data_IF_321851534516
#
_entry.id   IF_321851534516
#
_cell.length_a   1.000
_cell.length_b   1.000
_cell.length_c   1.000
_cell.angle_alpha   90.00
_cell.angle_beta   90.00
_cell.angle_gamma   90.00
#
_symmetry.space_group_name_H-M   'P 1'
#
loop_
_entity.id
_entity.type
_entity.pdbx_description
1 polymer ?
#
# COMPACT_ATOMS: atom_id res chain seq x y z
N UNK A 1 -83.53 72.77 -45.03
CA UNK A 1 -84.32 71.56 -45.10
C UNK A 1 -85.03 70.81 -44.51
N UNK A 2 -86.61 71.30 -44.55
CA UNK A 2 -87.56 71.05 -43.54
C UNK A 2 -87.94 69.77 -43.38
N UNK A 3 -86.84 68.63 -42.67
CA UNK A 3 -87.47 67.16 -42.38
C UNK A 3 -88.84 66.92 -42.59
N UNK A 4 -89.37 67.45 -42.30
CA UNK A 4 -90.69 67.36 -41.85
C UNK A 4 -92.18 67.39 -42.95
N UNK A 5 -91.50 68.11 -44.29
CA UNK A 5 -92.22 67.66 -45.32
C UNK A 5 -91.88 67.00 -46.54
N UNK A 6 -90.56 66.35 -45.78
CA UNK A 6 -89.53 65.51 -46.92
C UNK A 6 -90.19 64.04 -47.03
N UNK A 7 -91.33 63.87 -46.35
CA UNK A 7 -92.28 62.61 -46.08
C UNK A 7 -93.50 62.65 -46.08
N UNK A 8 -94.14 64.04 -46.77
CA UNK A 8 -95.56 64.35 -46.95
C UNK A 8 -95.64 63.92 -48.29
N UNK A 9 -95.18 63.85 -49.27
CA UNK A 9 -95.69 62.96 -50.71
C UNK A 9 -95.30 61.86 -50.68
N UNK A 10 -94.88 61.00 -49.44
CA UNK A 10 -95.16 59.38 -49.79
C UNK A 10 -96.39 59.00 -49.36
N UNK A 11 -97.36 59.42 -49.35
CA UNK A 11 -98.62 58.53 -49.23
C UNK A 11 -99.41 58.02 -50.33
N UNK A 12 -97.99 57.47 -51.60
CA UNK A 12 -98.59 56.87 -52.93
C UNK A 12 -98.14 55.14 -52.39
N UNK A 13 -98.82 54.15 -52.87
CA UNK A 13 -98.07 52.81 -53.06
C UNK A 13 -96.77 52.94 -53.31
N UNK A 14 -96.14 53.31 -54.31
CA UNK A 14 -95.05 53.62 -54.66
C UNK A 14 -93.86 53.83 -53.80
N UNK A 15 -94.53 55.10 -52.90
CA UNK A 15 -93.67 55.68 -52.00
C UNK A 15 -93.19 54.82 -50.59
N UNK A 16 -94.42 54.07 -50.42
CA UNK A 16 -93.78 52.64 -49.28
C UNK A 16 -93.44 51.85 -49.69
N UNK A 17 -92.95 51.74 -51.27
CA UNK A 17 -92.08 50.25 -51.72
C UNK A 17 -91.14 51.29 -51.52
N UNK A 18 -90.68 52.17 -52.29
CA UNK A 18 -89.19 53.32 -51.91
C UNK A 18 -88.59 52.80 -50.85
N UNK A 19 -89.56 53.71 -49.79
CA UNK A 19 -89.19 53.56 -48.13
C UNK A 19 -88.93 52.14 -47.78
N UNK A 20 -89.37 51.02 -47.92
CA UNK A 20 -89.36 49.71 -47.77
C UNK A 20 -87.68 49.22 -48.02
N UNK A 21 -87.60 49.52 -49.63
CA UNK A 21 -86.64 49.06 -50.40
C UNK A 21 -84.98 49.74 -49.73
N UNK A 22 -84.96 50.84 -49.40
CA UNK A 22 -84.16 51.78 -48.53
C UNK A 22 -83.62 51.46 -47.37
N UNK A 23 -84.87 51.13 -46.59
CA UNK A 23 -84.70 50.33 -45.44
C UNK A 23 -84.12 49.06 -45.18
N UNK A 24 -84.68 48.20 -46.18
CA UNK A 24 -83.98 47.21 -46.46
C UNK A 24 -82.69 46.98 -46.96
N UNK A 25 -82.29 48.10 -47.89
CA UNK A 25 -80.83 48.05 -48.47
C UNK A 25 -79.74 48.94 -47.21
N UNK A 26 -80.28 49.77 -46.32
CA UNK A 26 -79.69 50.07 -45.01
C UNK A 26 -79.46 49.04 -44.26
N UNK A 27 -80.60 47.86 -44.08
CA UNK A 27 -80.27 47.01 -42.78
C UNK A 27 -79.26 46.16 -43.71
N UNK A 28 -80.11 45.60 -45.00
CA UNK A 28 -78.74 44.70 -45.59
C UNK A 28 -77.20 45.57 -45.66
N UNK A 29 -77.01 46.89 -45.62
CA UNK A 29 -75.80 47.14 -45.68
C UNK A 29 -75.20 47.04 -44.25
N UNK A 30 -75.94 47.09 -42.88
CA UNK A 30 -75.47 46.73 -41.68
C UNK A 30 -75.23 45.81 -41.24
N UNK A 31 -76.16 44.50 -42.06
CA UNK A 31 -75.57 43.36 -41.98
C UNK A 31 -74.42 43.20 -42.35
N UNK A 32 -74.02 43.46 -43.59
CA UNK A 32 -72.69 43.16 -44.51
C UNK A 32 -71.38 43.71 -43.68
N UNK A 33 -71.97 44.68 -43.11
CA UNK A 33 -70.69 45.35 -42.27
C UNK A 33 -70.59 44.86 -40.84
N UNK A 34 -71.49 44.44 -40.13
CA UNK A 34 -71.50 43.21 -39.45
C UNK A 34 -70.77 41.96 -39.45
N UNK A 35 -71.10 41.68 -40.28
CA UNK A 35 -70.34 40.03 -40.96
C UNK A 35 -69.04 40.35 -41.32
N UNK A 36 -68.73 41.24 -42.54
CA UNK A 36 -67.35 41.67 -42.67
C UNK A 36 -66.35 41.88 -41.14
N UNK A 37 -67.14 42.51 -40.18
CA UNK A 37 -66.07 43.23 -38.91
C UNK A 37 -66.17 41.51 -38.28
N UNK A 38 -66.75 41.19 -38.32
CA UNK A 38 -67.23 39.47 -37.76
C UNK A 38 -65.68 38.53 -38.07
N UNK A 39 -65.82 38.54 -39.39
CA UNK A 39 -64.86 38.17 -40.24
C UNK A 39 -63.20 38.38 -40.25
N UNK A 40 -62.88 39.74 -40.00
CA UNK A 40 -61.72 40.20 -39.76
C UNK A 40 -61.65 40.15 -38.20
N UNK A 41 -62.79 40.10 -37.32
CA UNK A 41 -62.16 39.47 -35.99
C UNK A 41 -61.90 38.41 -35.90
N UNK A 42 -62.64 37.18 -36.44
CA UNK A 42 -62.19 36.21 -36.74
C UNK A 42 -60.73 35.84 -37.19
N UNK A 43 -60.66 36.19 -38.26
CA UNK A 43 -59.18 36.39 -38.99
C UNK A 43 -58.02 36.48 -38.10
N UNK A 44 -58.40 37.82 -37.29
CA UNK A 44 -57.53 38.25 -36.09
C UNK A 44 -57.15 37.69 -34.84
N UNK A 45 -58.37 36.58 -34.10
CA UNK A 45 -58.42 35.72 -33.27
C UNK A 45 -57.95 34.61 -33.75
N UNK A 46 -57.99 34.38 -34.91
CA UNK A 46 -57.11 33.00 -35.73
C UNK A 46 -55.61 33.13 -35.54
N UNK A 47 -55.17 34.89 -35.94
CA UNK A 47 -53.75 34.46 -36.01
C UNK A 47 -52.83 35.17 -34.67
N UNK A 48 -53.88 35.77 -33.92
CA UNK A 48 -53.30 36.13 -32.69
C UNK A 48 -53.01 34.83 -31.52
N UNK A 49 -54.18 33.86 -31.88
CA UNK A 49 -53.93 32.31 -31.28
C UNK A 49 -53.10 31.44 -32.22
N UNK A 50 -52.84 31.73 -33.06
CA UNK A 50 -51.15 30.96 -33.76
C UNK A 50 -49.93 31.53 -33.41
N UNK A 51 -49.57 33.05 -33.27
CA UNK A 51 -48.88 33.32 -33.15
C UNK A 51 -48.21 33.21 -31.14
N UNK A 52 -49.48 33.31 -30.68
CA UNK A 52 -49.29 32.97 -29.25
C UNK A 52 -49.20 31.77 -28.65
N UNK A 53 -49.44 30.37 -29.81
CA UNK A 53 -49.06 29.27 -29.59
C UNK A 53 -47.52 28.16 -30.27
N UNK A 54 -47.09 29.81 -31.13
CA UNK A 54 -45.31 29.83 -31.74
C UNK A 54 -44.61 30.75 -30.62
N UNK A 55 -45.07 31.84 -29.74
CA UNK A 55 -44.59 31.92 -28.61
C UNK A 55 -44.26 31.09 -27.50
N UNK A 56 -45.18 30.43 -27.68
CA UNK A 56 -45.24 29.41 -26.10
C UNK A 56 -44.32 27.80 -26.75
N UNK A 57 -44.07 27.63 -28.28
CA UNK A 57 -43.32 26.91 -28.57
C UNK A 57 -42.19 27.36 -28.51
N UNK A 58 -41.22 28.79 -28.78
CA UNK A 58 -40.34 29.10 -28.62
C UNK A 58 -39.57 28.79 -26.97
N UNK A 59 -41.10 29.34 -26.13
CA UNK A 59 -40.46 29.62 -24.80
C UNK A 59 -40.02 28.02 -24.07
N UNK A 60 -40.90 27.31 -24.33
CA UNK A 60 -40.33 26.08 -23.96
C UNK A 60 -38.95 25.15 -25.04
N UNK A 61 -39.01 25.73 -26.15
CA UNK A 61 -37.64 25.55 -26.88
C UNK A 61 -36.40 26.01 -25.94
N UNK A 62 -36.98 27.52 -25.66
CA UNK A 62 -35.61 28.31 -24.78
C UNK A 62 -35.78 27.93 -23.59
N UNK A 63 -36.33 27.33 -22.52
CA UNK A 63 -36.11 26.64 -21.41
C UNK A 63 -35.53 25.44 -21.62
N UNK A 64 -35.33 24.42 -22.65
CA UNK A 64 -34.78 23.34 -22.83
C UNK A 64 -33.56 23.95 -23.41
N UNK A 65 -32.83 25.18 -24.32
CA UNK A 65 -31.85 25.02 -24.33
C UNK A 65 -31.02 25.53 -23.40
N UNK A 66 -31.69 26.29 -22.20
CA UNK A 66 -31.19 26.98 -21.21
C UNK A 66 -30.79 25.73 -20.00
N UNK A 67 -31.86 24.47 -19.66
CA UNK A 67 -31.73 23.59 -18.94
C UNK A 67 -30.30 22.97 -19.82
N UNK A 68 -30.17 22.50 -20.93
CA UNK A 68 -29.20 22.41 -21.75
C UNK A 68 -28.17 22.92 -21.50
N UNK A 69 -27.58 23.61 -21.81
CA UNK A 69 -26.75 24.60 -21.26
C UNK A 69 -25.74 24.91 -19.57
N UNK A 70 -27.26 25.42 -18.62
CA UNK A 70 -26.36 24.61 -17.25
C UNK A 70 -26.36 23.52 -17.29
N UNK A 71 -27.07 22.67 -17.64
CA UNK A 71 -25.68 21.14 -17.92
C UNK A 71 -24.19 21.18 -18.33
N UNK A 72 -24.47 21.58 -19.16
CA UNK A 72 -22.87 21.15 -19.33
C UNK A 72 -22.00 22.41 -19.21
N UNK A 73 -22.34 23.55 -18.71
CA UNK A 73 -21.68 24.36 -17.14
C UNK A 73 -21.42 23.71 -16.99
N UNK A 74 -22.39 22.89 -15.76
CA UNK A 74 -21.79 22.03 -14.92
C UNK A 74 -20.83 20.78 -15.07
N UNK A 75 -21.25 20.18 -16.39
CA UNK A 75 -19.97 19.06 -16.53
C UNK A 75 -18.62 20.13 -17.64
N UNK A 76 -18.60 20.93 -17.17
CA UNK A 76 -17.31 21.87 -17.81
C UNK A 76 -16.80 21.89 -17.10
N UNK A 77 -17.23 22.75 -15.28
CA UNK A 77 -16.92 22.73 -14.29
C UNK A 77 -16.05 21.64 -13.52
N UNK A 78 -16.69 20.41 -13.41
CA UNK A 78 -16.37 18.84 -13.10
C UNK A 78 -15.34 18.75 -13.88
N UNK A 79 -15.28 18.90 -14.99
CA UNK A 79 -13.98 18.40 -15.68
C UNK A 79 -12.79 19.36 -15.28
N UNK A 80 -12.92 20.28 -15.24
CA UNK A 80 -12.03 21.63 -15.09
C UNK A 80 -11.23 21.27 -13.41
N UNK A 81 -12.25 20.86 -12.76
CA UNK A 81 -11.86 20.24 -11.32
C UNK A 81 -10.88 19.07 -11.36
N UNK A 82 -11.31 18.03 -12.40
CA UNK A 82 -10.71 17.20 -12.59
C UNK A 82 -9.04 17.04 -13.14
N UNK A 83 -9.02 18.14 -13.76
CA UNK A 83 -7.53 18.69 -14.75
C UNK A 83 -7.38 18.92 -13.87
N UNK A 84 -7.80 20.11 -12.47
CA UNK A 84 -6.50 20.79 -11.42
C UNK A 84 -5.96 19.92 -10.52
N UNK A 85 -6.84 18.46 -10.37
CA UNK A 85 -6.63 17.55 -9.67
C UNK A 85 -5.39 16.45 -10.10
N UNK A 86 -5.71 16.45 -11.52
CA UNK A 86 -4.29 15.58 -12.36
C UNK A 86 -3.25 16.55 -12.39
N UNK A 87 -3.02 18.25 -12.71
CA UNK A 87 -2.38 18.61 -12.61
C UNK A 87 -1.37 18.55 -11.04
N UNK A 88 -1.77 18.90 -9.99
CA UNK A 88 -1.32 18.43 -8.85
C UNK A 88 -0.63 17.31 -8.25
N UNK A 89 -1.17 16.17 -8.99
CA UNK A 89 -0.50 14.56 -9.08
C UNK A 89 0.44 14.52 -9.93
N UNK A 90 0.33 15.58 -10.78
CA UNK A 90 1.54 15.49 -12.15
C UNK A 90 2.97 16.26 -11.43
N UNK A 91 2.34 16.97 -10.50
CA UNK A 91 3.47 18.06 -9.85
C UNK A 91 4.08 17.32 -8.96
N UNK A 92 3.18 16.42 -8.31
CA UNK A 92 3.75 15.48 -7.17
C UNK A 92 4.69 14.18 -7.65
N UNK A 93 4.03 13.69 -8.61
CA UNK A 93 4.99 12.62 -9.54
C UNK A 93 6.38 13.54 -9.83
N UNK A 94 6.59 14.29 -10.52
CA UNK A 94 7.97 15.18 -10.56
C UNK A 94 8.27 15.61 -10.04
N UNK A 95 8.20 15.93 -8.45
CA UNK A 95 8.94 16.01 -7.16
C UNK A 95 9.52 14.51 -6.87
N UNK A 96 9.05 13.84 -6.55
CA UNK A 96 9.17 12.38 -6.53
C UNK A 96 10.01 11.53 -7.28
N UNK A 97 10.14 11.99 -8.71
CA UNK A 97 11.12 11.66 -9.73
C UNK A 97 12.65 12.46 -9.53
N UNK A 98 12.35 13.69 -9.55
CA UNK A 98 13.73 14.34 -9.17
C UNK A 98 13.97 13.99 -7.79
N UNK A 99 13.43 13.44 -6.74
CA UNK A 99 13.96 12.91 -5.29
C UNK A 99 15.05 11.82 -5.83
N UNK A 100 14.43 10.99 -6.23
CA UNK A 100 14.79 9.43 -7.08
C UNK A 100 15.90 9.84 -7.72
N UNK A 101 15.91 10.67 -8.94
CA UNK A 101 17.45 11.36 -9.25
C UNK A 101 18.41 11.33 -8.57
N UNK A 102 18.21 12.49 -7.32
CA UNK A 102 19.00 12.68 -6.65
C UNK A 102 19.35 11.37 -5.56
N UNK A 103 18.54 10.95 -5.20
CA UNK A 103 18.81 9.41 -4.41
C UNK A 103 19.94 8.17 -5.23
N UNK A 104 19.64 8.10 -6.38
CA UNK A 104 20.49 7.28 -7.31
C UNK A 104 21.93 8.19 -7.55
N UNK A 105 21.58 9.59 -7.95
CA UNK A 105 23.06 10.28 -7.90
C UNK A 105 24.12 9.51 -6.80
N UNK A 106 23.67 10.16 -5.65
CA UNK A 106 24.54 9.76 -4.41
C UNK A 106 24.71 7.66 -4.15
N UNK A 107 23.92 7.28 -4.24
CA UNK A 107 24.06 5.47 -4.64
C UNK A 107 25.16 5.34 -5.32
N UNK A 108 25.42 6.05 -7.13
CA UNK A 108 26.26 6.07 -7.30
C UNK A 108 28.03 6.64 -7.33
N UNK A 109 27.71 7.56 -6.53
CA UNK A 109 29.17 8.32 -6.17
C UNK A 109 29.44 7.26 -4.57
N UNK A 110 28.58 6.59 -4.12
CA UNK A 110 29.07 5.85 -3.19
C UNK A 110 29.72 4.66 -3.93
N UNK A 111 29.04 3.67 -4.91
CA UNK A 111 29.62 2.68 -5.56
C UNK A 111 31.10 3.31 -5.87
N UNK A 112 31.33 4.40 -6.48
CA UNK A 112 32.13 4.82 -6.67
C UNK A 112 33.38 5.03 -6.01
N UNK A 113 33.09 5.29 -4.49
CA UNK A 113 34.12 5.74 -3.82
C UNK A 113 33.92 3.91 -3.46
N UNK A 114 33.08 3.13 -3.16
CA UNK A 114 33.62 1.83 -2.47
C UNK A 114 34.76 1.18 -3.61
N UNK A 115 34.29 1.30 -5.07
CA UNK A 115 35.02 0.90 -5.92
C UNK A 115 36.91 1.33 -5.57
N UNK A 116 36.41 2.80 -5.42
CA UNK A 116 37.87 3.12 -5.02
C UNK A 116 39.11 2.56 -3.94
N UNK A 117 37.97 1.93 -2.77
CA UNK A 117 38.43 1.76 -1.57
C UNK A 117 38.71 0.50 -2.29
N UNK A 118 38.15 -0.48 -3.05
CA UNK A 118 38.20 -1.90 -2.82
C UNK A 118 39.41 -1.97 -3.99
N UNK A 119 39.95 -0.94 -4.90
CA UNK A 119 41.06 -0.86 -5.61
C UNK A 119 42.10 -0.98 -4.75
N UNK A 120 42.26 -0.03 -3.98
CA UNK A 120 43.04 0.41 -3.01
C UNK A 120 43.29 -0.97 -2.29
N UNK A 121 42.37 -1.58 -1.96
CA UNK A 121 42.95 -3.06 -1.18
C UNK A 121 43.46 -3.88 -1.84
N UNK A 122 43.07 -4.12 -3.30
CA UNK A 122 43.52 -5.05 -4.61
C UNK A 122 44.70 -4.73 -4.22
N UNK A 123 45.03 -3.52 -4.42
CA UNK A 123 46.73 -2.95 -4.89
C UNK A 123 48.18 -3.69 -3.07
N UNK A 124 46.84 -2.85 -2.15
CA UNK A 124 47.92 -3.78 -0.81
C UNK A 124 48.05 -5.13 -0.48
N UNK A 125 47.10 -5.97 -1.35
CA UNK A 125 47.02 -7.52 -1.29
C UNK A 125 48.62 -7.77 -2.36
N UNK A 126 48.02 -7.26 -3.24
CA UNK A 126 49.22 -7.47 -4.24
C UNK A 126 51.09 -7.53 -3.80
N UNK A 127 50.45 -6.08 -3.53
CA UNK A 127 52.36 -5.56 -2.43
C UNK A 127 52.90 -6.86 -1.54
N UNK A 128 51.64 -6.99 -0.31
CA UNK A 128 51.82 -8.23 0.43
C UNK A 128 52.37 -9.07 -0.22
N UNK A 129 51.70 -9.80 -1.06
CA UNK A 129 51.56 -11.02 -2.07
C UNK A 129 53.73 -11.08 -2.33
N UNK A 130 53.54 -9.99 -3.16
CA UNK A 130 54.76 -9.90 -3.64
C UNK A 130 56.38 -10.18 -1.93
N UNK A 131 55.93 -9.45 -1.40
CA UNK A 131 56.31 -9.47 0.03
C UNK A 131 56.88 -10.68 0.75
N UNK A 132 55.32 -11.73 0.61
CA UNK A 132 55.56 -13.33 1.04
C UNK A 132 56.59 -13.90 0.25
N UNK A 133 56.35 -13.63 -0.92
CA UNK A 133 57.27 -14.17 -2.04
C UNK A 133 58.41 -13.99 -1.71
N UNK A 134 59.23 -12.63 -1.52
CA UNK A 134 60.41 -12.28 -1.51
C UNK A 134 60.53 -13.00 0.01
N UNK A 135 60.21 -13.11 0.96
CA UNK A 135 60.64 -13.55 2.01
C UNK A 135 60.58 -15.24 1.79
N UNK A 136 59.90 -15.70 1.28
CA UNK A 136 59.81 -17.14 0.78
C UNK A 136 61.08 -17.49 0.25
N UNK A 137 61.51 -16.91 -0.57
CA UNK A 137 62.95 -17.21 -1.82
C UNK A 137 63.86 -17.07 -0.33
N UNK A 138 63.99 -15.92 0.00
CA UNK A 138 64.75 -15.56 1.15
C UNK A 138 65.45 -16.73 2.31
N UNK A 139 64.16 -17.34 2.81
CA UNK A 139 63.87 -18.73 3.60
C UNK A 139 64.65 -19.78 2.79
N UNK A 140 64.50 -19.71 1.95
CA UNK A 140 64.52 -21.06 0.82
C UNK A 140 66.43 -20.86 0.75
N UNK A 141 66.80 -19.54 0.50
CA UNK A 141 68.31 -19.56 0.58
C UNK A 141 69.13 -19.99 2.29
N UNK A 142 68.06 -19.41 2.69
CA UNK A 142 68.56 -19.81 4.17
C UNK A 142 68.49 -21.09 4.53
N UNK A 143 68.01 -21.94 4.49
CA UNK A 143 67.83 -23.04 4.45
C UNK A 143 68.79 -24.36 3.75
N UNK A 144 69.20 -23.93 2.52
CA UNK A 144 70.22 -23.83 1.46
C UNK A 144 71.70 -23.81 2.39
N UNK A 145 72.23 -22.23 2.51
CA UNK A 145 73.18 -21.80 3.28
C UNK A 145 73.23 -22.65 4.61
N UNK A 146 72.02 -23.06 5.69
CA UNK A 146 72.24 -23.28 6.35
C UNK A 146 72.44 -25.30 6.33
N UNK A 147 71.60 -25.82 5.23
CA UNK A 147 72.14 -27.18 5.43
C UNK A 147 73.68 -27.05 4.30
N UNK A 148 74.19 -26.46 3.51
CA UNK A 148 75.49 -26.39 3.29
C UNK A 148 76.62 -26.46 4.46
N UNK A 149 76.17 -25.42 5.20
CA UNK A 149 77.28 -25.29 6.48
C UNK A 149 77.48 -26.35 7.61
N UNK A 150 75.85 -27.28 7.80
CA UNK A 150 75.63 -28.73 8.51
C UNK A 150 76.54 -29.74 7.59
N UNK A 151 76.87 -29.52 6.01
CA UNK A 151 77.63 -30.63 5.69
C UNK A 151 78.97 -30.02 5.73
N UNK A 152 79.75 -28.85 6.14
CA UNK A 152 80.84 -28.49 5.92
C UNK A 152 81.39 -28.66 7.20
N UNK A 153 80.78 -28.17 8.71
CA UNK A 153 80.32 -28.43 9.73
C UNK A 153 80.79 -30.09 10.30
N UNK A 154 80.41 -30.92 9.36
CA UNK A 154 80.75 -32.36 10.04
C UNK A 154 82.03 -33.08 8.79
N UNK A 155 82.65 -31.91 8.50
CA UNK A 155 83.96 -32.47 8.13
C UNK A 155 84.79 -31.86 8.34
N UNK A 156 85.19 -31.04 8.71
CA UNK A 156 85.96 -29.80 9.85
C UNK A 156 85.17 -28.76 11.08
N UNK A 157 85.53 -29.76 12.39
CA UNK A 157 84.67 -28.87 13.12
C UNK A 157 84.94 -27.42 14.17
N UNK A 158 86.83 -27.10 13.81
CA UNK A 158 87.21 -25.97 14.40
C UNK A 158 88.13 -25.06 13.72
N UNK A 159 87.79 -24.33 12.49
CA UNK A 159 88.16 -23.20 11.95
C UNK A 159 87.96 -22.23 12.01
N UNK A 160 88.44 -21.03 12.20
CA UNK A 160 87.96 -19.66 12.17
C UNK A 160 87.07 -19.04 11.32
N UNK A 161 87.18 -20.06 10.05
CA UNK A 161 86.27 -19.61 9.17
C UNK A 161 84.87 -19.90 9.34
N UNK A 162 84.74 -20.94 10.47
CA UNK A 162 83.63 -21.58 10.75
C UNK A 162 82.92 -20.24 11.91
N UNK A 163 83.52 -19.45 12.27
CA UNK A 163 83.14 -17.96 13.08
C UNK A 163 82.76 -16.89 12.45
N UNK A 164 83.55 -17.05 11.18
CA UNK A 164 83.22 -15.63 10.48
C UNK A 164 81.92 -15.73 9.70
N UNK A 165 81.48 -17.56 9.60
CA UNK A 165 80.30 -17.75 8.88
C UNK A 165 78.86 -17.72 9.65
N UNK A 166 79.09 -18.10 11.23
CA UNK A 166 78.02 -18.23 12.17
C UNK A 166 78.02 -16.88 12.24
N UNK A 167 78.85 -15.99 12.06
CA UNK A 167 78.37 -14.13 12.33
C UNK A 167 77.76 -13.76 10.96
N UNK A 168 77.68 -14.29 10.06
CA UNK A 168 77.22 -14.00 8.35
C UNK A 168 75.69 -14.72 8.82
N UNK A 169 75.67 -15.98 9.41
CA UNK A 169 74.14 -16.06 9.53
C UNK A 169 73.19 -15.43 10.92
N UNK A 170 74.46 -15.37 11.98
CA UNK A 170 73.50 -14.90 12.66
C UNK A 170 73.16 -12.98 12.45
N UNK A 171 73.62 -12.40 11.38
CA UNK A 171 73.21 -11.01 10.56
C UNK A 171 72.21 -11.44 10.15
N UNK A 172 72.22 -12.02 9.00
CA UNK A 172 70.60 -12.76 8.28
C UNK A 172 69.51 -12.69 9.21
N UNK A 173 69.49 -13.49 10.35
CA UNK A 173 68.89 -14.14 11.23
C UNK A 173 68.07 -12.75 12.09
N UNK A 174 68.85 -11.85 12.33
CA UNK A 174 68.24 -10.10 12.63
C UNK A 174 67.91 -9.60 11.57
N UNK A 175 68.48 -9.27 10.35
CA UNK A 175 67.88 -8.71 9.51
C UNK A 175 66.55 -9.68 9.11
N UNK A 176 66.30 -10.69 9.23
CA UNK A 176 65.16 -11.13 9.00
C UNK A 176 64.23 -10.98 10.08
N UNK A 177 64.32 -10.68 11.62
CA UNK A 177 63.33 -10.98 12.57
C UNK A 177 63.14 -9.18 12.53
N UNK A 178 63.73 -8.33 11.96
CA UNK A 178 63.57 -6.73 11.86
C UNK A 178 62.57 -6.53 10.46
N UNK A 179 62.92 -7.43 9.62
CA UNK A 179 61.39 -7.74 8.30
C UNK A 179 60.43 -8.16 8.89
N UNK A 180 60.22 -8.92 9.56
CA UNK A 180 59.30 -10.30 10.54
C UNK A 180 58.35 -9.08 11.13
N UNK A 181 59.65 -8.06 11.58
CA UNK A 181 58.02 -7.08 12.36
C UNK A 181 57.73 -5.99 11.44
N UNK A 182 58.12 -5.58 10.77
CA UNK A 182 57.67 -4.50 9.64
C UNK A 182 56.84 -4.97 8.49
N UNK A 183 56.86 -6.29 8.98
CA UNK A 183 55.39 -7.05 8.05
C UNK A 183 54.33 -7.36 9.01
N UNK A 184 54.54 -7.68 10.50
CA UNK A 184 53.45 -7.05 11.30
C UNK A 184 52.49 -6.01 11.28
N UNK A 185 53.59 -4.83 11.64
CA UNK A 185 53.09 -3.44 11.79
C UNK A 185 52.49 -3.27 10.41
N UNK A 186 52.53 -3.49 9.34
CA UNK A 186 51.96 -3.53 7.90
C UNK A 186 50.68 -4.12 8.58
N UNK A 187 50.43 -5.60 8.81
CA UNK A 187 49.22 -6.48 8.51
C UNK A 187 48.01 -5.74 9.65
N UNK A 188 48.93 -4.90 11.11
CA UNK A 188 48.38 -4.30 12.07
C UNK A 188 47.56 -2.84 11.44
N UNK A 189 48.05 -2.59 10.76
CA UNK A 189 47.32 -1.28 10.13
C UNK A 189 46.40 -1.73 9.06
N UNK A 190 46.37 -2.93 8.73
CA UNK A 190 45.69 -2.75 7.63
C UNK A 190 44.00 -3.79 8.45
N UNK A 191 44.47 -4.19 9.40
CA UNK A 191 43.12 -4.44 10.40
C UNK A 191 42.51 -3.43 10.76
N UNK A 192 43.25 -2.29 11.48
CA UNK A 192 42.69 -1.06 11.37
C UNK A 192 41.80 -0.38 10.38
N UNK A 193 42.33 -0.53 9.24
CA UNK A 193 42.02 0.13 7.63
C UNK A 193 40.61 -0.58 7.32
N UNK A 194 40.15 -2.25 7.71
CA UNK A 194 39.41 -3.01 7.69
C UNK A 194 38.00 -2.86 8.89
N UNK A 195 38.45 -2.44 9.44
CA UNK A 195 37.58 -1.78 10.88
C UNK A 195 36.92 -0.73 11.05
N UNK A 196 37.49 0.28 10.05
CA UNK A 196 36.50 1.82 10.15
C UNK A 196 35.42 1.47 9.24
N UNK A 197 34.10 2.03 9.65
CA UNK A 197 32.50 1.51 9.14
C UNK A 197 32.43 2.44 8.08
N UNK A 198 32.88 1.64 6.42
CA UNK A 198 32.26 2.66 5.47
C UNK A 198 30.44 3.34 6.09
N UNK A 199 30.85 4.67 6.56
CA UNK A 199 29.66 4.81 6.92
C UNK A 199 28.87 5.60 5.52
N UNK A 200 28.27 5.17 5.19
CA UNK A 200 27.12 5.33 3.47
C UNK A 200 26.51 6.44 4.43
N UNK A 201 26.97 7.59 3.53
CA UNK A 201 26.22 8.72 3.73
C UNK A 201 25.00 8.64 3.07
N UNK A 202 23.94 8.84 3.54
CA UNK A 202 22.09 8.93 3.74
C UNK A 202 21.65 7.76 4.31
N UNK A 203 22.37 7.10 4.79
CA UNK A 203 21.62 5.84 5.92
C UNK A 203 21.35 6.20 7.02
N UNK A 204 20.66 7.84 7.67
CA UNK A 204 20.30 7.30 9.32
C UNK A 204 19.44 6.52 8.83
N UNK A 205 19.28 5.14 9.53
CA UNK A 205 18.60 4.09 10.18
C UNK A 205 17.38 4.92 10.29
N UNK A 206 16.38 4.85 10.10
CA UNK A 206 15.27 5.70 11.14
C UNK A 206 14.97 4.85 12.55
N UNK A 207 15.09 5.79 13.05
CA UNK A 207 14.95 5.42 14.64
C UNK A 207 13.94 4.30 15.03
N UNK A 208 14.22 2.72 15.48
CA UNK A 208 12.97 1.91 15.66
C UNK A 208 11.64 2.60 15.96
N UNK A 209 11.64 4.16 16.91
CA UNK A 209 10.13 4.72 17.33
C UNK A 209 9.62 5.45 15.65
N UNK A 210 10.21 5.97 14.71
CA UNK A 210 10.18 6.35 13.87
C UNK A 210 9.19 5.35 12.55
N UNK A 211 9.93 3.79 12.78
CA UNK A 211 9.58 2.62 12.31
C UNK A 211 8.62 2.35 12.63
N UNK A 212 8.38 2.30 14.01
CA UNK A 212 7.02 1.88 14.72
C UNK A 212 5.94 3.21 14.33
N UNK A 213 5.92 4.59 14.31
CA UNK A 213 5.11 5.60 14.14
C UNK A 213 4.84 5.32 12.66
N UNK A 214 5.69 5.26 11.45
CA UNK A 214 5.29 4.75 10.57
C UNK A 214 4.34 3.76 10.12
N UNK A 215 4.76 2.55 10.96
CA UNK A 215 3.77 1.41 10.73
C UNK A 215 2.56 1.47 11.50
N UNK A 216 2.13 2.58 12.41
CA UNK A 216 1.07 2.88 13.13
C UNK A 216 -0.35 3.56 11.80
N UNK A 217 0.64 4.41 10.65
CA UNK A 217 -0.11 4.89 10.08
C UNK A 217 -0.78 4.22 8.41
N UNK A 218 0.63 3.22 7.96
CA UNK A 218 0.02 2.13 7.22
C UNK A 218 -0.91 1.52 7.62
N UNK A 219 -0.85 0.95 8.96
CA UNK A 219 -2.16 0.00 9.24
C UNK A 219 -3.02 0.51 9.77
N UNK A 220 -3.66 1.75 10.02
CA UNK A 220 -4.80 2.51 10.16
C UNK A 220 -4.90 2.42 11.43
N UNK A 221 -4.02 2.10 12.68
CA UNK A 221 -4.23 2.00 13.89
C UNK A 221 -4.43 0.44 14.40
N UNK A 222 -4.44 -0.36 13.53
CA UNK A 222 -4.24 -1.68 14.04
C UNK A 222 -3.09 -2.54 13.96
N UNK A 223 -2.12 -1.29 15.31
CA UNK A 223 -1.11 -2.61 15.19
C UNK A 223 -1.98 -3.42 16.21
N UNK A 224 -1.45 -4.65 15.48
CA UNK A 224 -1.59 -5.72 16.44
C UNK A 224 -0.26 -6.01 16.73
N UNK A 225 -0.36 -5.87 17.70
CA UNK A 225 0.61 -6.63 19.03
C UNK A 225 1.18 -7.77 18.54
N UNK A 226 2.55 -7.75 18.01
CA UNK A 226 3.70 -8.64 17.98
C UNK A 226 2.78 -10.09 17.55
N UNK A 227 2.00 -10.84 16.83
CA UNK A 227 1.65 -11.84 17.17
C UNK A 227 2.22 -12.84 17.38
N UNK A 228 1.86 -14.17 18.52
CA UNK A 228 2.45 -14.98 18.90
C UNK A 228 3.11 -15.93 18.22
N UNK A 229 2.49 -15.95 16.64
CA UNK A 229 2.94 -16.56 15.68
C UNK A 229 3.21 -16.08 14.22
N UNK A 230 4.50 -16.25 13.57
CA UNK A 230 5.62 -15.43 13.05
C UNK A 230 5.71 -16.53 12.06
N UNK A 231 5.02 -16.29 10.24
CA UNK A 231 5.12 -17.07 9.36
C UNK A 231 6.77 -16.27 8.74
N UNK A 232 6.85 -17.29 7.89
CA UNK A 232 8.23 -16.91 7.10
C UNK A 232 7.84 -16.89 5.82
N UNK A 233 8.33 -15.14 5.75
CA UNK A 233 7.71 -14.29 4.91
C UNK A 233 8.72 -14.84 3.49
N UNK A 234 9.99 -14.99 3.98
CA UNK A 234 10.97 -15.58 2.72
C UNK A 234 10.73 -16.37 2.10
N UNK A 235 9.27 -17.47 2.49
CA UNK A 235 8.42 -18.22 1.33
C UNK A 235 7.98 -17.55 0.24
N UNK A 236 7.68 -16.13 0.56
CA UNK A 236 7.46 -15.36 -0.96
C UNK A 236 8.45 -14.86 -2.07
N UNK A 237 8.21 -15.47 -3.03
CA UNK A 237 9.07 -15.40 -3.71
C UNK A 237 9.57 -13.91 -4.27
N UNK A 238 10.92 -13.11 -4.08
CA UNK A 238 10.80 -11.76 -4.34
C UNK A 238 11.35 -11.46 -3.30
N UNK A 239 10.39 -11.64 -1.79
CA UNK A 239 10.98 -11.59 -0.46
C UNK A 239 11.53 -11.86 0.06
N UNK A 240 13.37 -11.25 0.13
CA UNK A 240 14.03 -11.87 1.06
C UNK A 240 14.32 -11.57 2.57
N UNK A 241 15.35 -11.85 3.26
CA UNK A 241 15.59 -11.33 4.51
C UNK A 241 15.25 -10.29 5.08
N UNK A 242 16.12 -9.57 4.25
CA UNK A 242 16.39 -8.36 4.68
C UNK A 242 14.76 -7.07 4.47
N UNK A 243 14.19 -7.86 3.53
CA UNK A 243 12.79 -6.94 3.36
C UNK A 243 11.80 -7.43 4.47
N UNK A 244 11.57 -9.02 5.04
CA UNK A 244 11.03 -9.51 5.71
C UNK A 244 11.46 -8.88 6.76
N UNK A 245 12.32 -8.46 7.39
CA UNK A 245 13.04 -7.87 8.42
C UNK A 245 12.21 -6.31 8.65
N UNK A 246 12.13 -5.88 7.92
CA UNK A 246 11.77 -4.51 7.37
C UNK A 246 10.28 -4.53 7.24
N UNK A 247 9.79 -5.44 6.78
CA UNK A 247 8.29 -5.72 7.01
C UNK A 247 7.40 -6.02 8.37
N UNK A 248 8.52 -6.92 9.60
CA UNK A 248 8.50 -6.87 10.97
C UNK A 248 8.85 -6.09 11.46
N UNK A 249 9.49 -4.73 11.24
CA UNK A 249 9.29 -3.39 12.11
C UNK A 249 8.72 -2.81 12.00
N UNK A 250 7.54 -2.59 10.72
CA UNK A 250 6.43 -1.93 10.68
C UNK A 250 5.16 -2.69 11.48
N UNK A 251 5.54 -4.05 11.73
CA UNK A 251 4.23 -5.25 12.29
C UNK A 251 3.68 -5.95 11.41
N UNK A 252 4.41 -6.48 10.99
CA UNK A 252 3.81 -7.58 9.20
C UNK A 252 4.75 -8.37 9.96
N UNK A 253 3.63 -9.43 9.84
CA UNK A 253 4.69 -10.84 10.52
C UNK A 253 3.60 -12.09 10.08
N UNK A 254 2.77 -11.94 9.27
CA UNK A 254 2.17 -13.20 8.24
C UNK A 254 1.52 -13.21 7.45
N UNK A 255 1.69 -14.28 6.28
CA UNK A 255 0.85 -14.46 4.83
C UNK A 255 -0.41 -13.53 5.38
N UNK A 256 -1.18 -13.77 6.28
CA UNK A 256 -2.53 -13.52 6.49
C UNK A 256 -2.94 -12.09 6.05
N UNK A 257 -1.77 -11.07 6.72
CA UNK A 257 -1.54 -10.09 6.92
C UNK A 257 -1.04 -9.17 5.15
N UNK A 258 -0.27 -10.40 5.01
CA UNK A 258 -0.25 -9.69 3.24
C UNK A 258 -0.74 -10.09 2.20
N UNK A 259 -1.61 -11.09 2.42
CA UNK A 259 -2.78 -11.71 1.29
C UNK A 259 -4.05 -10.71 1.87
N UNK A 260 -4.10 -9.59 2.92
CA UNK A 260 -5.50 -9.09 2.94
C UNK A 260 -5.18 -7.24 2.41
N UNK A 261 -3.90 -7.31 1.42
CA UNK A 261 -3.54 -5.98 1.16
C UNK A 261 -4.00 -5.43 0.32
N UNK A 262 -4.61 -4.33 0.25
CA UNK A 262 -4.98 -3.90 -1.35
C UNK A 262 -4.27 -3.12 -1.54
N UNK A 263 -4.17 -2.30 -3.42
CA UNK A 263 -3.72 -1.26 -3.65
C UNK A 263 -3.16 -0.16 -2.82
N UNK A 264 -3.66 0.61 -1.74
CA UNK A 264 -3.90 1.31 -1.22
C UNK A 264 -2.47 1.16 0.37
N UNK A 265 -2.98 0.15 0.48
CA UNK A 265 -2.03 -0.75 1.71
C UNK A 265 -0.84 -1.41 1.10
N UNK A 266 -0.68 -1.41 -0.10
CA UNK A 266 0.67 -1.83 -0.88
C UNK A 266 1.39 -1.27 -1.09
N UNK A 267 1.15 0.38 -1.69
CA UNK A 267 1.71 1.38 -1.85
C UNK A 267 2.41 2.28 -0.47
N UNK A 268 1.66 2.26 0.45
CA UNK A 268 1.52 2.38 2.01
C UNK A 268 3.13 1.83 2.23
N UNK A 269 2.80 0.48 2.27
CA UNK A 269 3.79 -0.26 2.84
C UNK A 269 5.11 -0.51 2.13
N UNK A 270 4.84 -0.33 0.56
CA UNK A 270 6.06 0.14 -0.39
C UNK A 270 6.88 1.35 0.13
N UNK A 271 6.21 2.45 0.50
CA UNK A 271 6.88 3.51 0.91
C UNK A 271 7.35 3.04 2.25
N UNK A 272 6.95 2.86 3.34
CA UNK A 272 7.28 2.56 4.62
C UNK A 272 8.75 1.98 4.68
N UNK A 273 8.63 0.93 4.11
CA UNK A 273 10.01 0.12 3.82
C UNK A 273 11.02 0.57 2.62
N UNK A 274 10.61 1.44 2.44
CA UNK A 274 11.49 2.25 0.96
C UNK A 274 11.95 0.62 0.29
N UNK A 275 11.32 0.40 -0.15
CA UNK A 275 11.31 -1.06 -1.00
C UNK A 275 10.42 -0.25 -2.65
N UNK A 276 11.11 -1.38 -4.06
CA UNK A 276 11.20 -0.72 -5.33
C UNK A 276 9.81 -0.71 -5.27
N UNK A 277 9.07 0.73 -5.84
CA UNK A 277 7.65 0.46 -6.23
C UNK A 277 7.23 -0.25 -7.48
N UNK A 278 6.57 -0.80 -7.35
CA UNK A 278 5.90 -1.57 -8.66
C UNK A 278 6.37 -3.59 -8.44
N UNK A 279 7.45 -3.45 -7.31
CA UNK A 279 7.65 -5.07 -7.45
C UNK A 279 7.01 -5.58 -6.96
N UNK A 280 5.75 -5.35 -5.63
CA UNK A 280 5.16 -5.88 -4.61
C UNK A 280 4.55 -7.30 -5.38
N UNK A 281 3.64 -6.05 -6.64
CA UNK A 281 2.53 -6.35 -7.82
C UNK A 281 2.92 -7.26 -8.51
N UNK A 282 4.30 -6.98 -9.24
CA UNK A 282 5.14 -7.93 -9.92
C UNK A 282 5.61 -9.21 -9.87
N UNK A 283 5.94 -9.30 -8.92
CA UNK A 283 5.98 -10.33 -8.06
C UNK A 283 5.07 -11.23 -7.31
N UNK A 284 4.05 -10.48 -7.58
CA UNK A 284 2.76 -11.20 -6.94
C UNK A 284 2.95 -11.50 -5.63
N UNK A 285 3.29 -10.73 -4.58
CA UNK A 285 3.33 -11.04 -3.02
C UNK A 285 1.98 -11.72 -2.69
N UNK A 286 1.00 -10.72 -2.93
CA UNK A 286 -0.36 -11.12 -2.14
C UNK A 286 -0.52 -12.51 -2.91
N UNK A 287 -0.67 -12.99 -4.12
CA UNK A 287 -1.22 -13.98 -4.23
C UNK A 287 -0.46 -14.97 -4.00
N UNK A 288 1.01 -14.91 -3.86
CA UNK A 288 1.76 -16.06 -3.08
C UNK A 288 1.23 -16.24 -1.79
N UNK A 289 1.23 -14.90 -0.83
CA UNK A 289 0.79 -14.76 0.38
C UNK A 289 -0.43 -15.99 0.98
N UNK A 290 -1.23 -15.82 -0.24
CA UNK A 290 -2.57 -16.34 -0.15
C UNK A 290 -2.80 -18.17 -1.06
N UNK A 291 -1.66 -18.11 -1.05
CA UNK A 291 -1.46 -19.76 -1.52
C UNK A 291 -0.91 -20.44 -0.26
N UNK A 292 0.38 -19.58 0.21
CA UNK A 292 1.09 -20.37 1.06
C UNK A 292 -0.30 -20.11 2.51
N UNK A 293 -1.05 -19.18 2.63
CA UNK A 293 -1.49 -19.27 4.01
C UNK A 293 -2.38 -20.25 4.10
N UNK A 294 -3.07 -20.76 2.64
CA UNK A 294 -3.97 -22.15 1.94
C UNK A 294 -3.28 -23.08 2.53
N UNK A 295 -2.57 -22.96 2.04
CA UNK A 295 -1.28 -24.54 2.03
C UNK A 295 -0.91 -25.43 3.24
N UNK A 296 -1.16 -24.00 4.26
CA UNK A 296 -0.27 -24.19 5.64
C UNK A 296 -1.81 -24.46 6.59
N UNK A 297 -2.73 -23.78 6.42
CA UNK A 297 -4.11 -24.47 6.83
C UNK A 297 -4.41 -25.82 6.33
N UNK A 298 -4.61 -26.00 4.99
CA UNK A 298 -4.90 -27.18 4.74
C UNK A 298 -3.83 -28.53 5.08
N UNK A 299 -2.73 -28.21 5.60
CA UNK A 299 -1.91 -29.07 6.50
C UNK A 299 -2.47 -29.58 7.95
N UNK A 300 -2.92 -28.50 8.40
CA UNK A 300 -3.72 -29.29 9.85
C UNK A 300 -4.69 -29.97 10.01
N UNK A 301 -4.44 -30.49 11.29
CA UNK A 301 -5.59 -31.33 11.38
C UNK A 301 -7.10 -30.56 11.34
N UNK A 302 -8.11 -31.52 10.62
CA UNK A 302 -9.22 -30.81 9.94
C UNK A 302 -10.01 -29.96 11.63
N UNK A 303 -9.95 -30.25 12.90
CA UNK A 303 -10.55 -29.76 13.84
C UNK A 303 -10.61 -28.23 13.48
N UNK A 304 -8.80 -27.72 13.26
CA UNK A 304 -8.03 -26.99 13.22
C UNK A 304 -8.19 -25.40 12.14
N UNK A 305 -8.52 -26.52 11.08
CA UNK A 305 -8.66 -25.63 9.68
C UNK A 305 -9.81 -24.31 9.90
N UNK A 306 -10.98 -24.61 11.00
CA UNK A 306 -12.13 -23.79 10.90
C UNK A 306 -11.66 -22.45 12.15
N UNK A 307 -11.54 -21.35 11.61
CA UNK A 307 -11.74 -20.61 12.68
C UNK A 307 -12.90 -20.06 13.61
N UNK A 308 -13.90 -20.38 12.77
CA UNK A 308 -14.94 -20.23 13.68
C UNK A 308 -15.59 -21.69 14.78
N UNK A 309 -15.12 -22.61 14.39
CA UNK A 309 -15.02 -23.61 15.44
C UNK A 309 -14.94 -23.75 16.74
N UNK A 310 -15.54 -22.99 17.48
CA UNK A 310 -15.32 -22.67 19.07
C UNK A 310 -15.26 -23.79 19.71
N UNK A 311 -15.74 -25.21 18.90
CA UNK A 311 -15.64 -26.65 19.66
C UNK A 311 -14.06 -26.97 20.25
N UNK A 312 -13.53 -26.10 19.68
CA UNK A 312 -11.67 -26.94 19.88
C UNK A 312 -11.23 -26.09 20.96
N UNK A 313 -12.63 -25.65 21.59
CA UNK A 313 -11.50 -24.80 23.39
C UNK A 313 -12.65 -25.83 24.50
N UNK A 314 -11.80 -26.32 25.27
CA UNK A 314 -12.41 -27.65 25.71
C UNK A 314 -13.67 -26.76 26.97
N UNK A 315 -14.57 -27.32 27.17
CA UNK A 315 -15.51 -26.87 27.88
C UNK A 315 -17.07 -25.89 27.07
N UNK A 316 -16.65 -25.98 25.67
CA UNK A 316 -17.27 -25.62 24.86
C UNK A 316 -18.11 -26.06 24.08
N UNK A 317 -19.17 -27.02 24.01
CA UNK A 317 -20.07 -28.15 23.41
C UNK A 317 -20.93 -27.34 22.48
N UNK A 318 -21.63 -28.05 21.27
CA UNK A 318 -22.49 -27.26 20.38
C UNK A 318 -22.85 -26.14 20.19
N UNK A 319 -23.85 -26.43 21.53
CA UNK A 319 -25.10 -25.57 22.14
C UNK A 319 -24.46 -23.89 22.79
N UNK A 320 -22.92 -24.35 23.26
CA UNK A 320 -22.91 -22.95 23.85
C UNK A 320 -21.86 -22.36 22.33
N UNK A 321 -21.19 -23.03 21.69
CA UNK A 321 -20.98 -22.37 20.68
C UNK A 321 -22.10 -21.51 19.62
N UNK A 322 -23.01 -22.81 19.40
CA UNK A 322 -24.98 -21.54 18.79
C UNK A 322 -24.59 -20.42 19.97
N UNK A 323 -25.03 -20.49 21.21
CA UNK A 323 -25.09 -19.36 21.56
C UNK A 323 -24.24 -18.28 21.90
N UNK A 324 -23.02 -18.28 22.08
CA UNK A 324 -21.54 -17.62 21.61
C UNK A 324 -22.03 -16.88 20.17
N UNK A 325 -22.23 -17.90 18.90
CA UNK A 325 -22.40 -17.20 17.60
C UNK A 325 -23.87 -16.39 17.81
N UNK A 326 -24.73 -16.64 18.15
CA UNK A 326 -25.93 -15.84 18.23
C UNK A 326 -26.10 -14.36 18.94
N UNK A 327 -24.66 -13.98 20.17
CA UNK A 327 -24.24 -12.89 20.69
C UNK A 327 -23.38 -12.15 19.75
N UNK A 328 -22.68 -12.94 18.68
CA UNK A 328 -21.86 -12.41 18.17
C UNK A 328 -20.40 -12.75 18.48
N UNK A 329 -20.03 -13.65 19.30
CA UNK A 329 -19.10 -14.47 19.45
C UNK A 329 -18.62 -15.22 18.41
N UNK A 330 -17.80 -15.28 17.05
CA UNK A 330 -18.44 -16.09 15.74
C UNK A 330 -16.75 -17.12 15.37
N UNK A 331 -15.89 -16.70 16.16
CA UNK A 331 -14.38 -16.80 15.71
C UNK A 331 -13.40 -16.76 16.94
N UNK A 332 -12.59 -17.76 17.20
CA UNK A 332 -11.58 -17.58 18.14
C UNK A 332 -11.01 -16.12 18.48
N UNK A 333 -10.79 -15.11 17.82
CA UNK A 333 -10.32 -14.01 17.89
C UNK A 333 -10.98 -13.46 18.39
N UNK A 334 -12.48 -13.62 18.28
CA UNK A 334 -13.43 -12.37 19.51
C UNK A 334 -13.83 -13.16 20.71
N UNK A 335 -13.76 -14.72 20.64
CA UNK A 335 -13.58 -15.51 22.28
C UNK A 335 -12.78 -14.64 23.39
N UNK A 336 -11.25 -14.70 22.45
CA UNK A 336 -10.29 -14.58 22.93
C UNK A 336 -10.41 -13.21 23.79
N UNK A 337 -10.70 -12.15 22.80
CA UNK A 337 -11.24 -10.79 23.63
C UNK A 337 -12.39 -10.40 24.10
N UNK A 338 -12.79 -11.79 24.66
CA UNK A 338 -14.11 -11.34 25.06
C UNK A 338 -14.23 -11.70 26.47
N UNK A 339 -14.49 -11.06 27.43
CA UNK A 339 -14.74 -10.98 29.08
C UNK A 339 -15.16 -11.87 29.42
N UNK A 340 -14.86 -12.37 30.43
CA UNK A 340 -15.31 -13.61 31.55
C UNK A 340 -16.70 -12.96 31.87
N UNK A 341 -16.75 -11.67 32.36
CA UNK A 341 -18.64 -11.21 32.79
C UNK A 341 -19.04 -11.22 31.35
N UNK A 342 -18.53 -10.96 30.39
CA UNK A 342 -19.52 -11.33 29.43
C UNK A 342 -19.85 -12.98 28.55
N UNK A 343 -18.87 -13.06 28.78
CA UNK A 343 -19.50 -14.64 28.55
C UNK A 343 -20.09 -15.61 29.74
N UNK A 344 -19.80 -15.42 30.94
CA UNK A 344 -21.01 -15.55 31.83
C UNK A 344 -22.37 -14.91 31.39
N UNK A 345 -22.46 -13.76 31.28
CA UNK A 345 -23.44 -13.12 31.37
C UNK A 345 -24.28 -13.66 30.00
N UNK A 346 -23.57 -14.51 28.92
CA UNK A 346 -24.32 -14.84 27.84
C UNK A 346 -24.96 -16.38 28.57
N UNK A 347 -24.32 -17.19 29.27
CA UNK A 347 -24.95 -18.15 29.37
C UNK A 347 -25.45 -18.05 30.60
N UNK A 348 -25.80 -16.85 31.77
CA UNK A 348 -26.63 -16.45 32.56
C UNK A 348 -27.84 -16.72 31.77
N UNK A 349 -28.12 -15.78 30.75
CA UNK A 349 -29.50 -15.31 30.06
C UNK A 349 -29.81 -16.33 29.04
N UNK A 350 -29.36 -17.70 28.83
CA UNK A 350 -29.64 -18.50 28.02
C UNK A 350 -30.43 -19.58 29.12
N UNK A 351 -30.15 -19.40 30.50
CA UNK A 351 -30.53 -20.04 30.80
C UNK A 351 -29.78 -21.28 32.46
N UNK A 352 -30.23 -21.97 33.30
CA UNK A 352 -29.80 -22.72 34.67
C UNK A 352 -28.81 -23.68 34.24
N UNK A 353 -28.97 -24.75 32.98
CA UNK A 353 -28.52 -25.62 32.31
C UNK A 353 -27.12 -24.92 31.58
N UNK A 354 -26.46 -23.76 31.60
CA UNK A 354 -25.89 -23.68 30.73
C UNK A 354 -25.14 -22.82 32.19
N UNK A 355 -24.96 -22.34 33.42
CA UNK A 355 -25.08 -21.97 34.10
C UNK A 355 -23.58 -22.74 34.99
N UNK A 356 -23.31 -23.53 34.80
CA UNK A 356 -22.55 -24.98 35.30
C UNK A 356 -21.41 -24.76 34.68
N UNK A 357 -21.28 -24.22 33.09
CA UNK A 357 -19.83 -24.14 32.67
C UNK A 357 -18.86 -23.26 33.58
N UNK A 358 -18.14 -23.09 33.59
CA UNK A 358 -17.02 -22.30 33.91
C UNK A 358 -16.38 -21.98 32.79
N UNK A 359 -16.81 -20.37 32.25
CA UNK A 359 -15.73 -19.69 30.79
C UNK A 359 -14.32 -19.07 31.58
N UNK A 360 -13.81 -19.78 32.41
CA UNK A 360 -12.51 -18.86 32.75
C UNK A 360 -11.51 -19.17 31.88
N UNK A 361 -11.14 -20.12 31.93
CA UNK A 361 -10.18 -20.64 30.73
C UNK A 361 -10.21 -20.61 29.11
N UNK A 362 -11.58 -20.05 28.95
CA UNK A 362 -11.86 -20.02 27.63
C UNK A 362 -11.18 -19.00 26.46
N UNK A 363 -11.42 -17.78 26.65
CA UNK A 363 -10.81 -16.97 26.43
C UNK A 363 -9.04 -17.22 26.20
N UNK A 364 -8.45 -17.92 27.23
CA UNK A 364 -6.87 -18.42 26.91
C UNK A 364 -6.72 -19.26 26.29
N UNK A 365 -7.80 -20.11 26.06
CA UNK A 365 -7.58 -21.53 25.02
C UNK A 365 -7.77 -20.78 23.57
N UNK A 366 -8.62 -20.02 23.62
CA UNK A 366 -9.49 -19.06 22.58
C UNK A 366 -8.21 -18.15 21.67
N UNK A 367 -7.11 -17.54 23.09
CA UNK A 367 -5.83 -17.15 22.56
C UNK A 367 -5.05 -17.67 21.36
N UNK A 368 -5.02 -19.23 22.19
CA UNK A 368 -3.70 -20.37 21.62
C UNK A 368 -4.30 -20.61 20.46
N UNK A 369 -5.48 -20.67 20.10
CA UNK A 369 -6.44 -21.52 19.35
C UNK A 369 -5.97 -20.20 18.04
N UNK A 370 -6.45 -18.55 18.13
CA UNK A 370 -6.51 -17.66 17.24
C UNK A 370 -4.92 -17.33 16.74
N UNK A 371 -3.70 -17.41 17.55
CA UNK A 371 -2.59 -17.55 17.39
C UNK A 371 -2.01 -18.90 16.82
N UNK A 372 -2.77 -20.02 16.32
CA UNK A 372 -1.88 -21.43 15.98
C UNK A 372 -1.27 -22.41 16.70
N UNK A 373 -1.33 -21.94 17.76
CA UNK A 373 -0.54 -22.70 19.28
C UNK A 373 -1.18 -23.77 19.14
N UNK A 374 -1.13 -25.05 18.51
CA UNK A 374 -1.88 -26.01 18.92
C UNK A 374 -1.39 -27.11 19.55
N UNK A 375 -0.02 -26.80 19.78
CA UNK A 375 0.72 -28.05 20.71
C UNK A 375 0.65 -27.07 22.34
N UNK A 376 0.68 -26.15 22.09
CA UNK A 376 0.70 -24.59 23.50
C UNK A 376 -0.77 -25.65 24.04
N UNK A 377 -1.60 -25.08 22.75
CA UNK A 377 -3.15 -25.25 23.24
C UNK A 377 -3.64 -27.17 23.84
N UNK A 378 -3.28 -27.62 23.03
CA UNK A 378 -3.38 -29.47 23.39
C UNK A 378 -2.61 -29.84 25.02
N UNK A 379 -1.28 -29.22 24.93
CA UNK A 379 -0.78 -29.06 26.74
C UNK A 379 -1.64 -28.99 27.41
N UNK A 380 -2.13 -27.44 27.11
CA UNK A 380 -2.66 -26.62 28.09
C UNK A 380 -4.22 -27.51 28.66
N UNK A 381 -4.91 -27.95 27.22
CA UNK A 381 -5.99 -28.77 27.88
C UNK A 381 -5.78 -30.13 28.69
N UNK A 382 -4.42 -30.88 28.43
CA UNK A 382 -4.63 -31.96 28.50
C UNK A 382 -4.42 -31.75 30.40
N UNK A 383 -3.70 -30.38 30.64
CA UNK A 383 -3.43 -30.23 32.27
C UNK A 383 -4.96 -29.76 33.05
N UNK A 384 -6.17 -28.84 32.37
CA UNK A 384 -7.30 -28.71 32.46
C UNK A 384 -8.16 -30.03 33.11
N UNK A 385 -7.59 -30.94 32.04
CA UNK A 385 -8.29 -32.65 32.46
C UNK A 385 -7.36 -33.62 33.15
N UNK A 386 -6.64 -33.56 33.63
CA UNK A 386 -5.61 -33.72 34.47
C UNK A 386 -5.80 -33.51 35.71
N UNK A 387 -6.58 -32.71 35.86
CA UNK A 387 -6.69 -31.75 37.41
C UNK A 387 -8.12 -32.02 37.84
N UNK A 388 -8.86 -33.25 37.37
CA UNK A 388 -9.98 -33.24 38.12
C UNK A 388 -10.16 -33.80 39.09
#
# INVERSE_FOLDING_TARGET
MNIHNLFSSFDTPDSYAIMLITIIGFLFGLIIGLLLKGAKARAYRKQLKAQTAISQKLETEKITIEGGLLKKEEELEQASEQIRDLIKKTEKLEAEKQHFATDLRDAHQSIEQLQASNQSYVATIEDLNNKIIGLNTKNEQLLEEINQQATYAAAAPQDDQTLQRLETVEEQLQAMASQNQELKELLQNISHQTNTPVSIPGTTEPSIDELKQRGKNVLKGKIVARPNHVDNLTKIDGLGAFTEKKLNEIGIFTYEQIAAWDADTINQVTQAIEFIPGRIEKDHWVQQAIQLQKHEVSNLPKKYQDPTNLKIIEGIGPKIEELFKADGITNWTELSASSIKRLKGILSKAGKRFQMHDPTTWSKQATLAANGKWEELEKYQEELDGGR
#
